data_IF_856384978533
#
_entry.id   IF_856384978533
#
_cell.length_a   1.000
_cell.length_b   1.000
_cell.length_c   1.000
_cell.angle_alpha   90.00
_cell.angle_beta   90.00
_cell.angle_gamma   90.00
#
_symmetry.space_group_name_H-M   'P 1'
#
loop_
_entity.id
_entity.type
_entity.pdbx_description
1 polymer ?
#
# COMPACT_ATOMS: atom_id res chain seq x y z
N UNK A 1 -3.32 24.83 11.70
CA UNK A 1 -4.32 23.84 12.37
C UNK A 1 -4.14 22.58 11.63
N UNK A 2 -3.35 21.55 12.01
CA UNK A 2 -3.91 19.84 11.68
C UNK A 2 -5.36 19.74 11.92
N UNK A 3 -6.27 19.61 10.79
CA UNK A 3 -7.25 18.54 11.36
C UNK A 3 -6.97 17.26 11.49
N UNK A 4 -7.56 16.59 12.72
CA UNK A 4 -6.99 15.14 12.46
C UNK A 4 -8.04 14.12 11.64
N UNK A 5 -8.27 14.57 10.37
CA UNK A 5 -8.62 13.94 9.07
C UNK A 5 -8.14 12.45 8.22
N UNK A 6 -7.49 11.62 9.84
CA UNK A 6 -6.29 10.51 8.68
C UNK A 6 -7.62 9.67 8.13
N UNK A 7 -7.70 9.81 7.10
CA UNK A 7 -8.50 8.60 6.39
C UNK A 7 -7.30 8.36 5.66
N UNK A 8 -6.88 7.20 5.58
CA UNK A 8 -5.43 6.84 5.10
C UNK A 8 -5.56 5.61 4.50
N UNK A 9 -5.40 5.35 3.32
CA UNK A 9 -5.63 4.00 2.38
C UNK A 9 -4.54 2.72 3.04
N UNK A 10 -3.45 3.19 3.86
CA UNK A 10 -3.12 2.11 4.78
C UNK A 10 -3.93 1.69 5.68
N UNK A 11 -4.36 2.42 6.35
CA UNK A 11 -5.53 2.06 7.43
C UNK A 11 -6.74 1.25 7.06
N UNK A 12 -7.36 1.64 5.94
CA UNK A 12 -8.84 1.48 5.34
C UNK A 12 -8.24 -0.52 4.51
N UNK A 13 -6.69 -0.55 3.81
CA UNK A 13 -6.61 -1.89 3.99
C UNK A 13 -6.38 -3.22 4.99
N UNK A 14 -5.30 -2.42 5.92
CA UNK A 14 -5.18 -3.47 7.05
C UNK A 14 -6.45 -3.57 7.85
N UNK A 15 -7.33 -2.48 8.10
CA UNK A 15 -8.29 -2.32 8.51
C UNK A 15 -9.33 -3.53 8.26
N UNK A 16 -10.18 -2.95 6.76
CA UNK A 16 -10.52 -4.50 5.86
C UNK A 16 -10.07 -5.66 6.29
N UNK A 17 -8.89 -5.90 5.76
CA UNK A 17 -7.80 -6.94 6.23
C UNK A 17 -7.84 -7.69 7.39
N UNK A 18 -7.62 -7.03 8.52
CA UNK A 18 -8.05 -7.62 10.03
C UNK A 18 -9.73 -7.91 9.95
N UNK A 19 -10.28 -6.98 9.55
CA UNK A 19 -12.13 -7.39 9.76
C UNK A 19 -12.89 -8.69 8.83
N UNK A 20 -11.87 -8.85 7.77
CA UNK A 20 -12.24 -9.96 6.95
C UNK A 20 -11.95 -11.15 8.33
N UNK A 21 -10.58 -11.29 8.34
CA UNK A 21 -9.87 -12.36 9.04
C UNK A 21 -10.73 -12.73 10.41
N UNK A 22 -10.94 -11.75 10.94
CA UNK A 22 -12.20 -11.77 12.81
C UNK A 22 -13.11 -12.44 11.93
N UNK A 23 -13.72 -11.82 10.98
CA UNK A 23 -15.57 -12.04 11.08
C UNK A 23 -15.06 -13.96 10.23
N UNK A 24 -13.74 -14.65 9.26
CA UNK A 24 -14.11 -15.86 9.19
C UNK A 24 -13.69 -16.50 10.32
N UNK A 25 -12.75 -16.41 11.12
CA UNK A 25 -12.51 -16.42 12.75
C UNK A 25 -13.86 -17.29 13.26
N UNK A 26 -14.99 -16.50 13.57
CA UNK A 26 -16.31 -16.33 13.83
C UNK A 26 -17.32 -17.10 13.44
N UNK A 27 -16.98 -17.19 11.84
CA UNK A 27 -17.45 -17.83 10.71
C UNK A 27 -17.30 -19.73 10.39
N UNK A 28 -16.15 -19.66 11.41
CA UNK A 28 -15.04 -21.03 10.75
C UNK A 28 -14.84 -21.07 9.48
N UNK A 29 -14.68 -19.99 8.33
CA UNK A 29 -14.45 -20.32 7.43
C UNK A 29 -12.72 -20.17 6.94
N UNK A 30 -12.27 -20.94 6.47
CA UNK A 30 -10.92 -20.82 6.38
C UNK A 30 -10.30 -21.16 4.68
N UNK A 31 -11.29 -20.80 3.94
CA UNK A 31 -11.02 -20.51 2.78
C UNK A 31 -10.39 -18.56 2.44
N UNK A 32 -9.34 -18.80 1.42
CA UNK A 32 -8.78 -17.27 1.24
C UNK A 32 -9.23 -17.26 0.29
N UNK A 33 -9.84 -16.06 0.41
CA UNK A 33 -10.59 -15.06 -0.34
C UNK A 33 -10.11 -13.96 -1.55
N UNK A 34 -8.94 -13.42 -0.39
CA UNK A 34 -8.01 -11.71 -0.90
C UNK A 34 -8.09 -12.05 -1.97
N UNK A 35 -7.15 -13.52 -3.03
CA UNK A 35 -6.75 -12.68 -4.59
C UNK A 35 -7.72 -12.35 -5.17
N UNK A 36 -9.05 -12.44 -5.06
CA UNK A 36 -10.41 -11.98 -5.92
C UNK A 36 -10.35 -10.35 -5.82
N UNK A 37 -9.70 -9.44 -4.84
CA UNK A 37 -9.49 -8.22 -4.51
C UNK A 37 -8.28 -7.68 -4.90
N UNK A 38 -6.91 -8.28 -5.05
CA UNK A 38 -5.88 -7.82 -5.87
C UNK A 38 -5.81 -7.17 -6.54
N UNK A 39 -6.47 -6.93 -7.66
CA UNK A 39 -6.51 -6.82 -9.08
C UNK A 39 -7.52 -5.24 -9.25
N UNK A 40 -8.56 -5.47 -8.49
CA UNK A 40 -9.13 -4.60 -8.16
C UNK A 40 -8.73 -3.04 -7.37
N UNK A 41 -8.25 -4.00 -5.84
CA UNK A 41 -7.63 -2.72 -5.25
C UNK A 41 -6.05 -2.00 -6.00
N UNK A 42 -5.67 -2.38 -6.78
CA UNK A 42 -4.42 -2.13 -7.51
C UNK A 42 -5.20 -0.67 -8.47
N UNK A 43 -6.11 -1.16 -9.41
CA UNK A 43 -6.86 -0.82 -9.85
C UNK A 43 -7.90 0.74 -9.26
N UNK A 44 -8.39 0.73 -8.42
CA UNK A 44 -9.26 1.59 -7.75
C UNK A 44 -7.87 2.35 -6.83
N UNK A 45 -7.29 2.15 -6.20
CA UNK A 45 -6.26 3.13 -5.56
C UNK A 45 -5.21 3.84 -7.04
N UNK A 46 -4.96 3.34 -8.00
CA UNK A 46 -4.30 4.33 -8.85
C UNK A 46 -5.41 5.21 -9.36
N UNK A 47 -6.67 4.81 -9.79
CA UNK A 47 -7.30 6.09 -10.22
C UNK A 47 -8.10 6.76 -8.97
N UNK A 48 -7.72 6.53 -7.72
CA UNK A 48 -7.62 7.63 -6.60
C UNK A 48 -6.63 8.01 -6.68
N UNK A 49 -5.19 8.04 -6.65
CA UNK A 49 -4.10 8.46 -6.69
C UNK A 49 -3.88 9.67 -7.97
N UNK A 50 -4.91 9.21 -9.08
CA UNK A 50 -4.92 10.27 -10.08
C UNK A 50 -5.96 11.48 -9.56
N UNK A 51 -7.24 11.33 -8.76
CA UNK A 51 -7.76 12.25 -7.87
C UNK A 51 -6.94 13.21 -7.23
N UNK A 52 -6.08 12.24 -6.44
CA UNK A 52 -5.25 13.36 -5.37
C UNK A 52 -3.94 14.13 -6.47
N UNK A 53 -3.90 13.75 -7.54
CA UNK A 53 -2.76 14.71 -7.92
C UNK A 53 -3.71 16.09 -8.79
N UNK A 54 -5.03 15.67 -9.24
CA UNK A 54 -5.77 16.24 -9.36
C UNK A 54 -5.98 17.53 -8.68
N UNK A 55 -7.00 17.22 -7.07
CA UNK A 55 -6.98 18.18 -6.02
C UNK A 55 -5.51 18.53 -5.58
N UNK A 56 -4.32 18.54 -5.97
CA UNK A 56 -3.31 19.26 -5.75
C UNK A 56 -2.93 19.44 -4.22
N UNK A 57 -2.86 20.66 -3.81
CA UNK A 57 -2.30 20.81 -2.70
C UNK A 57 -3.36 21.16 -1.45
N UNK A 58 -4.73 20.78 -2.07
CA UNK A 58 -5.50 20.70 -0.85
C UNK A 58 -5.99 19.33 -0.38
N UNK A 59 -5.38 18.02 -1.44
CA UNK A 59 -5.09 16.66 -0.93
C UNK A 59 -4.15 16.70 0.19
N UNK A 60 -3.20 17.43 0.90
CA UNK A 60 -1.77 17.29 1.22
C UNK A 60 -1.05 15.75 1.57
N UNK A 61 -1.44 14.83 0.15
CA UNK A 61 -0.71 13.71 -0.47
C UNK A 61 0.90 14.22 -0.92
N UNK A 62 0.70 15.48 -1.67
CA UNK A 62 1.78 15.74 -2.14
C UNK A 62 3.67 15.56 -1.46
N UNK A 63 4.81 15.62 -2.27
CA UNK A 63 6.08 15.59 -1.65
C UNK A 63 6.66 16.23 -1.54
N UNK A 64 7.61 16.29 -1.18
CA UNK A 64 7.90 17.32 -0.84
C UNK A 64 8.92 18.36 -1.95
N UNK A 65 9.36 19.63 -1.34
CA UNK A 65 10.27 20.29 -2.72
C UNK A 65 11.15 19.43 -2.93
N UNK A 66 11.76 20.17 -4.74
CA UNK A 66 13.00 19.15 -4.95
C UNK A 66 13.93 20.02 -4.95
N UNK A 67 13.72 21.00 -4.61
CA UNK A 67 14.69 22.40 -5.04
C UNK A 67 14.69 23.17 -6.27
N UNK A 68 15.81 24.20 -5.96
CA UNK A 68 16.19 24.81 -7.23
C UNK A 68 17.20 25.11 -7.53
N UNK A 69 17.72 25.12 -8.84
CA UNK A 69 16.18 24.63 -10.07
C UNK A 69 15.36 23.75 -9.70
N UNK A 70 14.39 23.79 -10.21
CA UNK A 70 13.53 22.50 -10.04
C UNK A 70 13.95 21.92 -11.27
N UNK A 71 13.91 19.91 -11.06
CA UNK A 71 14.10 19.12 -11.96
C UNK A 71 13.08 18.69 -12.85
N UNK A 72 13.18 18.51 -14.53
CA UNK A 72 12.30 18.41 -15.68
C UNK A 72 10.96 17.61 -15.20
N UNK A 73 11.16 16.58 -14.17
CA UNK A 73 10.53 15.41 -13.93
C UNK A 73 9.49 16.07 -12.48
N UNK A 74 9.85 17.46 -11.77
CA UNK A 74 9.10 17.87 -10.44
C UNK A 74 7.71 18.27 -11.42
N UNK A 75 6.17 18.33 -10.26
CA UNK A 75 5.14 18.61 -10.19
C UNK A 75 5.04 19.85 -9.81
N UNK A 76 4.58 20.62 -10.40
CA UNK A 76 4.30 21.90 -9.53
C UNK A 76 2.59 21.81 -9.66
N UNK A 77 2.13 22.01 -8.40
CA UNK A 77 0.44 21.84 -8.34
C UNK A 77 0.15 23.20 -7.68
N UNK A 78 0.57 24.17 -8.92
CA UNK A 78 0.15 25.86 -8.87
C UNK A 78 0.43 26.85 -7.65
N UNK A 79 1.12 26.34 -7.08
CA UNK A 79 2.43 27.36 -6.27
C UNK A 79 3.60 27.65 -6.81
N UNK A 80 4.05 27.31 -8.03
CA UNK A 80 5.21 27.38 -8.19
C UNK A 80 6.47 26.70 -7.96
N UNK A 81 5.98 26.35 -6.84
CA UNK A 81 7.15 25.30 -5.94
C UNK A 81 7.44 23.53 -6.45
N UNK A 82 8.39 23.27 -7.63
CA UNK A 82 8.10 21.62 -8.44
C UNK A 82 8.68 20.97 -7.12
N UNK A 83 7.90 19.87 -6.83
CA UNK A 83 7.91 18.41 -5.90
C UNK A 83 8.45 17.18 -6.58
N UNK A 84 8.47 16.40 -5.58
CA UNK A 84 8.45 15.22 -5.95
C UNK A 84 7.47 14.78 -6.18
N UNK A 85 6.50 13.74 -7.43
CA UNK A 85 5.60 13.15 -8.28
C UNK A 85 5.31 11.96 -7.40
N UNK A 86 5.20 12.02 -6.30
CA UNK A 86 4.60 10.83 -5.04
C UNK A 86 3.50 10.10 -5.70
N UNK A 87 2.57 10.32 -6.38
CA UNK A 87 0.96 10.10 -6.44
C UNK A 87 1.49 9.15 -7.74
N UNK A 88 2.22 10.14 -9.01
CA UNK A 88 2.67 9.20 -10.24
C UNK A 88 2.99 8.18 -9.90
N UNK A 89 4.24 7.77 -8.95
CA UNK A 89 4.79 7.06 -8.81
C UNK A 89 4.57 5.69 -7.80
N UNK A 90 3.76 5.94 -6.71
CA UNK A 90 2.30 5.05 -6.59
C UNK A 90 1.43 4.43 -7.73
N UNK A 91 1.17 5.37 -8.87
CA UNK A 91 0.63 5.09 -9.80
C UNK A 91 1.32 4.04 -10.32
N UNK A 92 2.56 4.39 -11.26
CA UNK A 92 3.62 3.43 -11.54
C UNK A 92 3.37 1.93 -10.96
N UNK A 93 3.86 2.13 -9.81
CA UNK A 93 3.61 0.61 -8.61
C UNK A 93 2.76 -0.20 -8.39
N UNK A 94 1.57 0.21 -8.70
CA UNK A 94 0.31 -0.47 -8.54
C UNK A 94 0.20 -0.56 -10.35
N UNK A 95 0.22 -0.15 -11.27
CA UNK A 95 0.14 -0.31 -12.25
C UNK A 95 1.27 -1.69 -12.83
N UNK A 96 2.67 -1.60 -12.33
CA UNK A 96 3.33 -2.71 -12.49
C UNK A 96 2.98 -3.95 -11.21
N UNK A 97 2.44 -3.88 -10.42
CA UNK A 97 1.74 -4.52 -9.27
C UNK A 97 0.66 -5.17 -9.65
N UNK A 98 -0.28 -4.57 -10.78
CA UNK A 98 -1.50 -5.19 -11.29
C UNK A 98 -1.17 -5.95 -12.54
N UNK A 99 -0.38 -5.80 -12.96
CA UNK A 99 0.27 -6.98 -14.37
C UNK A 99 0.88 -7.91 -13.63
N UNK A 100 1.87 -8.16 -12.49
CA UNK A 100 2.34 -9.31 -11.85
C UNK A 100 0.84 -9.78 -10.96
N UNK A 101 -0.21 -9.39 -10.66
CA UNK A 101 -1.52 -10.14 -10.03
C UNK A 101 -2.21 -10.81 -10.82
N UNK A 102 -2.14 -10.28 -12.23
CA UNK A 102 -3.05 -10.45 -13.73
C UNK A 102 -2.45 -11.35 -14.37
N UNK A 103 -1.52 -12.02 -14.28
CA UNK A 103 -0.53 -12.80 -14.69
C UNK A 103 -0.93 -13.94 -14.86
N UNK A 104 -0.87 -14.66 -16.16
CA UNK A 104 -1.38 -16.30 -16.15
C UNK A 104 -0.50 -17.18 -15.14
N UNK A 105 0.20 -17.09 -14.56
CA UNK A 105 1.24 -17.86 -13.72
C UNK A 105 0.14 -18.45 -13.16
N UNK A 106 0.74 -19.59 -12.50
CA UNK A 106 -0.11 -20.42 -11.51
C UNK A 106 0.34 -20.11 -10.29
N UNK A 107 -0.44 -19.28 -9.37
CA UNK A 107 0.69 -18.80 -7.60
C UNK A 107 -0.47 -19.56 -6.84
N UNK A 108 0.44 -19.81 -5.74
CA UNK A 108 -0.87 -20.42 -4.93
C UNK A 108 -1.91 -19.45 -4.17
N UNK A 109 -2.70 -20.31 -3.59
CA UNK A 109 -4.12 -19.52 -3.22
C UNK A 109 -3.61 -18.74 -2.02
N UNK A 110 -4.37 -17.13 -2.46
CA UNK A 110 -3.79 -16.14 -1.45
C UNK A 110 -2.40 -15.27 -1.47
N UNK A 111 -1.72 -16.01 -2.67
CA UNK A 111 -0.04 -15.26 -3.35
C UNK A 111 -0.70 -14.18 -3.62
N UNK A 112 -1.44 -13.41 -4.51
CA UNK A 112 -1.92 -12.37 -5.22
C UNK A 112 -2.15 -11.67 -4.76
N UNK A 113 -2.84 -11.38 -3.23
CA UNK A 113 -3.35 -10.45 -2.10
C UNK A 113 -2.29 -10.24 -1.64
N UNK A 114 -1.11 -11.23 -0.90
CA UNK A 114 0.13 -11.26 -0.37
C UNK A 114 1.23 -10.12 -1.15
N UNK A 115 1.20 -10.45 -2.40
CA UNK A 115 1.78 -9.98 -3.73
C UNK A 115 1.35 -8.06 -3.50
N UNK A 116 0.10 -8.00 -3.59
CA UNK A 116 -0.05 -6.75 -4.18
C UNK A 116 0.01 -6.23 -2.44
N UNK A 117 -0.54 -6.47 -1.40
CA UNK A 117 -0.43 -5.57 0.34
C UNK A 117 1.03 -5.65 0.79
N UNK A 118 2.16 -6.71 0.73
CA UNK A 118 3.31 -6.71 0.56
C UNK A 118 4.17 -5.77 -0.20
N UNK A 119 3.69 -5.27 -1.50
CA UNK A 119 4.78 -4.66 -2.25
C UNK A 119 3.88 -3.22 -2.33
N UNK A 120 2.42 -2.72 -1.81
CA UNK A 120 1.63 -1.34 -1.24
C UNK A 120 2.78 -1.39 -0.22
N UNK A 121 2.83 -2.20 0.91
CA UNK A 121 2.96 -1.58 2.50
C UNK A 121 5.00 -1.42 2.01
N UNK A 122 5.43 -2.40 1.97
CA UNK A 122 6.91 -2.09 1.48
C UNK A 122 7.08 -0.51 0.78
N UNK A 123 6.07 -0.38 -0.41
CA UNK A 123 6.15 1.24 -0.91
C UNK A 123 6.08 1.86 0.02
N UNK A 124 4.91 2.25 0.68
CA UNK A 124 4.69 3.20 1.47
C UNK A 124 5.42 3.79 2.29
N UNK A 125 6.36 2.59 3.19
CA UNK A 125 7.58 2.62 3.46
C UNK A 125 8.15 3.36 2.99
N UNK A 126 8.80 3.11 2.09
CA UNK A 126 9.87 3.90 1.11
C UNK A 126 9.03 5.37 0.92
N UNK A 127 8.71 5.68 0.04
CA UNK A 127 7.71 6.73 -0.23
C UNK A 127 7.43 7.90 0.56
N UNK A 128 7.04 7.35 1.56
CA UNK A 128 6.52 8.28 2.73
C UNK A 128 7.67 9.43 3.30
N UNK A 129 8.91 8.83 3.17
CA UNK A 129 10.01 9.61 3.32
C UNK A 129 10.06 10.85 2.64
N UNK A 130 9.42 10.64 1.38
CA UNK A 130 9.36 12.19 0.43
C UNK A 130 8.34 12.97 0.47
N UNK A 131 7.42 12.61 1.62
CA UNK A 131 6.36 13.43 1.99
C UNK A 131 6.66 14.65 2.98
N UNK A 132 6.15 15.67 3.41
CA UNK A 132 6.77 16.20 4.34
C UNK A 132 5.61 15.98 5.49
N UNK A 133 5.23 14.87 6.29
CA UNK A 133 4.95 14.64 7.43
C UNK A 133 5.65 14.43 8.36
N UNK A 134 5.42 14.71 9.89
CA UNK A 134 5.88 15.00 11.06
C UNK A 134 6.69 13.10 11.43
N UNK A 135 7.70 12.77 11.75
CA UNK A 135 8.90 11.96 12.31
C UNK A 135 8.11 11.52 13.76
N UNK A 136 8.02 10.46 13.83
CA UNK A 136 7.98 9.94 15.33
C UNK A 136 9.17 8.91 14.87
N UNK A 137 10.26 9.23 16.37
CA UNK A 137 11.27 8.00 15.53
C UNK A 137 11.36 7.44 14.57
N UNK A 138 11.88 8.92 13.98
CA UNK A 138 12.66 8.39 12.90
C UNK A 138 11.55 7.53 11.64
N UNK A 139 10.62 8.04 11.71
CA UNK A 139 9.23 7.18 11.07
C UNK A 139 7.42 7.84 10.66
N UNK A 140 6.85 8.26 9.95
CA UNK A 140 5.23 8.82 10.44
C UNK A 140 4.72 7.42 11.06
N UNK A 141 4.00 7.90 11.45
CA UNK A 141 2.94 7.26 11.77
C UNK A 141 2.19 5.91 11.31
N UNK A 142 2.11 6.13 9.72
CA UNK A 142 1.34 5.17 8.86
C UNK A 142 2.86 4.43 8.58
N UNK A 143 3.96 4.92 8.26
CA UNK A 143 5.21 3.62 7.90
C UNK A 143 4.88 2.79 9.33
N UNK A 144 5.13 3.13 10.23
CA UNK A 144 4.92 1.91 11.56
C UNK A 144 3.75 1.09 11.27
N UNK A 145 2.60 1.74 11.10
CA UNK A 145 1.79 0.59 10.65
C UNK A 145 2.09 -0.12 9.67
N UNK A 146 2.69 0.66 8.38
CA UNK A 146 3.37 -0.51 6.94
C UNK A 146 4.30 -1.11 8.16
N UNK A 147 5.11 -1.08 8.90
CA UNK A 147 6.30 -2.01 8.97
C UNK A 147 5.21 -3.47 10.13
N UNK A 148 4.37 -2.71 10.68
CA UNK A 148 3.55 -3.57 11.35
C UNK A 148 2.91 -4.83 10.69
N UNK A 149 2.11 -4.47 9.41
CA UNK A 149 1.48 -4.93 8.70
C UNK A 149 2.58 -5.93 7.88
N UNK A 150 3.64 -5.45 7.40
CA UNK A 150 4.62 -6.51 6.89
C UNK A 150 4.96 -7.23 7.74
N UNK A 151 5.40 -7.18 8.69
CA UNK A 151 5.70 -8.47 9.86
C UNK A 151 4.51 -9.54 10.20
N UNK A 152 3.29 -8.66 10.38
CA UNK A 152 1.81 -9.54 10.32
C UNK A 152 2.17 -10.86 8.87
N UNK A 153 2.31 -10.34 7.85
CA UNK A 153 1.95 -10.78 6.63
C UNK A 153 3.22 -11.70 6.35
N UNK A 154 4.60 -11.65 7.07
CA UNK A 154 5.76 -12.49 6.64
C UNK A 154 5.34 -13.86 8.03
N UNK A 155 4.75 -13.34 8.86
CA UNK A 155 4.41 -14.29 10.25
C UNK A 155 3.32 -15.45 9.25
N UNK A 156 2.02 -14.89 8.81
CA UNK A 156 1.22 -15.66 7.99
C UNK A 156 2.11 -16.58 7.13
N UNK A 157 2.61 -16.15 5.85
CA UNK A 157 3.86 -16.56 5.02
C UNK A 157 4.44 -17.73 5.80
N UNK A 158 4.99 -17.66 6.82
CA UNK A 158 6.00 -18.64 7.45
C UNK A 158 4.95 -19.68 8.20
N UNK A 159 3.94 -19.79 9.01
CA UNK A 159 2.68 -20.50 9.23
C UNK A 159 2.32 -21.59 8.11
N UNK A 160 2.29 -21.09 6.80
CA UNK A 160 1.84 -21.42 5.98
C UNK A 160 2.92 -22.53 5.16
N UNK A 161 3.83 -22.17 5.12
CA UNK A 161 5.38 -22.95 4.86
C UNK A 161 4.91 -24.04 5.98
N UNK A 162 5.19 -23.83 7.15
CA UNK A 162 5.33 -24.74 8.38
C UNK A 162 4.45 -26.08 7.94
N UNK A 163 2.89 -25.50 7.91
CA UNK A 163 1.56 -26.17 7.52
C UNK A 163 1.40 -27.08 6.39
N UNK A 164 2.10 -26.26 5.09
CA UNK A 164 2.74 -27.51 3.98
C UNK A 164 3.48 -28.07 3.87
N UNK A 165 4.77 -28.29 5.17
CA UNK A 165 5.78 -29.13 5.54
C UNK A 165 5.25 -29.94 6.14
N UNK A 166 4.08 -29.88 7.21
CA UNK A 166 3.69 -30.83 8.15
C UNK A 166 2.79 -31.48 6.98
N UNK A 167 1.90 -31.31 6.25
CA UNK A 167 1.29 -31.97 5.37
C UNK A 167 1.83 -32.97 4.82
N UNK A 168 3.28 -32.80 4.10
CA UNK A 168 3.96 -33.66 3.12
C UNK A 168 4.63 -34.70 3.92
N UNK A 169 4.90 -34.57 5.02
CA UNK A 169 5.05 -35.65 6.25
C UNK A 169 4.26 -36.75 6.55
N UNK A 170 3.51 -36.35 6.60
CA UNK A 170 1.84 -37.51 6.65
C UNK A 170 1.34 -37.56 6.00
#
# INVERSE_FOLDING_TARGET
MMTPGGKTIVGGLLGAWTGVEIVKLFSGIRSRTGDLFALPLCVGIAIGRVGCLAAGLADDTYGKPTGVPAPWWAVDLGDGVGRYPVQVFEIILLLLVGLVVSSKVTLPVGARFRIFLGSYLAWRVAIDFLKPQPLIYGMNLIQWCCVAGLAFLALDALRMRREGYAALRA
#
